data_IF_935761795682
#
_entry.id   IF_935761795682
#
_cell.length_a   1.000
_cell.length_b   1.000
_cell.length_c   1.000
_cell.angle_alpha   90.00
_cell.angle_beta   90.00
_cell.angle_gamma   90.00
#
_symmetry.space_group_name_H-M   'P 1'
#
loop_
_entity.id
_entity.type
_entity.pdbx_description
1 polymer ?
#
# COMPACT_ATOMS: atom_id res chain seq x y z
N UNK A 1 13.34 -11.08 16.04
CA UNK A 1 12.48 -10.38 16.50
C UNK A 1 11.44 -10.12 15.48
N UNK A 2 10.20 -10.82 15.24
CA UNK A 2 8.98 -10.92 14.41
C UNK A 2 8.58 -9.45 14.41
N UNK A 3 8.18 -8.87 13.20
CA UNK A 3 7.96 -7.35 13.47
C UNK A 3 6.45 -7.08 13.32
N UNK A 4 5.35 -6.21 14.08
CA UNK A 4 4.45 -6.12 14.14
C UNK A 4 3.75 -5.37 13.33
N UNK A 5 2.00 -5.48 13.10
CA UNK A 5 1.56 -6.06 12.16
C UNK A 5 1.67 -4.12 11.10
N UNK A 6 1.67 -3.32 12.57
CA UNK A 6 2.04 -1.71 12.22
C UNK A 6 2.93 -1.70 11.19
N UNK A 7 4.07 -2.40 11.54
CA UNK A 7 5.52 -2.12 10.68
C UNK A 7 5.42 -2.43 8.99
N UNK A 8 4.40 -3.65 8.82
CA UNK A 8 4.05 -4.07 7.38
C UNK A 8 3.20 -3.33 6.59
N UNK A 9 2.23 -2.39 7.73
CA UNK A 9 0.96 -1.57 7.16
C UNK A 9 2.11 -0.18 6.73
N UNK A 10 3.36 0.15 7.43
CA UNK A 10 3.51 1.44 7.23
C UNK A 10 4.16 1.15 6.01
N UNK A 11 5.07 -0.12 5.97
CA UNK A 11 5.94 -0.46 4.45
C UNK A 11 5.09 -0.46 3.13
N UNK A 12 3.55 -1.12 3.34
CA UNK A 12 3.07 -1.01 2.44
C UNK A 12 2.35 0.02 1.79
N UNK A 13 2.01 0.60 3.07
CA UNK A 13 1.30 1.94 2.71
C UNK A 13 2.04 3.12 2.42
N UNK A 14 3.49 2.91 1.90
CA UNK A 14 4.42 3.73 1.45
C UNK A 14 4.60 3.65 0.35
N UNK A 15 4.93 2.26 -0.49
CA UNK A 15 5.11 1.50 -1.88
C UNK A 15 3.79 1.67 -2.52
N UNK A 16 2.51 1.33 -2.05
CA UNK A 16 1.50 2.03 -2.35
C UNK A 16 1.07 3.37 -2.63
N UNK A 17 1.81 4.56 -1.95
CA UNK A 17 1.99 5.62 -2.56
C UNK A 17 3.05 6.07 -3.21
N UNK A 18 4.31 5.40 -3.33
CA UNK A 18 5.04 5.62 -4.59
C UNK A 18 4.60 4.77 -5.90
N UNK A 19 3.75 3.98 -5.69
CA UNK A 19 2.89 3.48 -6.92
C UNK A 19 2.08 4.51 -7.30
N UNK A 20 1.19 5.43 -6.97
CA UNK A 20 0.46 6.10 -6.85
C UNK A 20 1.22 7.44 -7.59
N UNK A 21 2.45 7.96 -6.91
CA UNK A 21 3.42 8.89 -7.58
C UNK A 21 3.69 8.46 -8.60
N UNK A 22 4.23 7.14 -9.18
CA UNK A 22 5.28 6.84 -10.29
C UNK A 22 3.44 6.62 -11.74
N UNK A 23 2.56 6.42 -11.52
CA UNK A 23 1.49 6.52 -12.54
C UNK A 23 1.51 7.90 -12.69
N UNK A 24 1.52 8.80 -11.83
CA UNK A 24 0.86 10.33 -12.17
C UNK A 24 2.03 10.60 -12.95
N UNK A 25 3.53 10.72 -12.92
CA UNK A 25 4.66 10.65 -13.69
C UNK A 25 4.82 9.80 -15.08
N UNK A 26 3.60 9.04 -15.13
CA UNK A 26 3.51 7.86 -16.17
C UNK A 26 4.83 7.00 -16.44
N UNK A 27 5.56 6.47 -14.93
CA UNK A 27 6.91 6.34 -14.80
C UNK A 27 6.49 4.49 -14.45
N UNK A 28 6.31 3.65 -15.38
CA UNK A 28 5.62 2.49 -15.44
C UNK A 28 6.92 1.51 -14.51
N UNK A 29 8.12 1.38 -15.07
CA UNK A 29 9.87 0.98 -14.48
C UNK A 29 9.27 1.15 -12.89
N UNK A 30 9.23 2.46 -12.19
CA UNK A 30 8.81 2.94 -11.23
C UNK A 30 7.85 2.38 -10.54
N UNK A 31 6.87 2.51 -11.38
CA UNK A 31 5.49 2.14 -10.62
C UNK A 31 5.52 0.14 -10.37
N UNK A 32 5.90 -0.42 -11.25
CA UNK A 32 6.03 -2.09 -10.92
C UNK A 32 7.16 -2.27 -10.07
N UNK A 33 8.22 -1.31 -9.84
CA UNK A 33 9.20 -1.36 -8.96
C UNK A 33 8.66 -1.77 -7.66
N UNK A 34 7.88 -0.51 -7.35
CA UNK A 34 6.66 -0.52 -5.86
C UNK A 34 5.88 -1.02 -5.54
N UNK A 35 5.72 -1.48 -6.88
CA UNK A 35 4.21 -2.45 -6.80
C UNK A 35 4.69 -3.96 -6.10
N UNK A 36 6.62 -4.55 -6.60
CA UNK A 36 7.02 -5.60 -6.54
C UNK A 36 7.33 -5.66 -5.00
N UNK A 37 7.59 -4.51 -4.38
CA UNK A 37 8.04 -4.09 -3.20
C UNK A 37 6.44 -4.36 -2.17
N UNK A 38 5.26 -3.99 -2.28
CA UNK A 38 4.40 -4.15 -1.77
C UNK A 38 4.28 -5.65 -1.80
N UNK A 39 4.04 -6.43 -2.73
CA UNK A 39 3.60 -7.62 -2.57
C UNK A 39 4.69 -8.84 -2.12
N UNK A 40 6.07 -7.97 -1.45
CA UNK A 40 7.07 -8.87 -1.07
C UNK A 40 6.30 -8.63 0.26
N UNK A 41 6.12 -7.52 0.81
CA UNK A 41 5.83 -7.25 2.13
C UNK A 41 4.27 -7.99 2.56
N UNK A 42 3.81 -8.69 1.54
CA UNK A 42 2.09 -8.95 1.79
C UNK A 42 2.69 -10.56 1.50
N UNK A 43 4.13 -11.15 1.22
CA UNK A 43 4.41 -12.46 1.41
C UNK A 43 4.68 -12.20 2.58
N UNK A 44 5.73 -11.45 3.17
CA UNK A 44 6.29 -11.38 4.57
C UNK A 44 5.35 -11.18 5.86
N UNK A 45 3.87 -10.91 5.45
CA UNK A 45 2.98 -10.48 6.29
C UNK A 45 1.96 -12.29 6.45
N UNK A 46 2.13 -12.64 5.32
CA UNK A 46 1.53 -14.25 5.30
C UNK A 46 2.69 -15.02 5.84
N UNK A 47 4.03 -14.91 5.54
CA UNK A 47 5.25 -15.87 6.30
C UNK A 47 4.99 -16.15 7.53
N UNK A 48 4.64 -14.63 8.58
CA UNK A 48 4.10 -13.97 9.90
C UNK A 48 2.84 -15.12 10.17
N UNK A 49 2.56 -15.43 9.67
CA UNK A 49 0.50 -16.16 9.77
C UNK A 49 0.00 -14.79 10.35
N UNK A 50 0.15 -14.05 9.84
CA UNK A 50 -1.18 -12.36 10.08
C UNK A 50 -1.90 -12.72 8.95
N UNK A 51 -3.12 -12.88 8.64
CA UNK A 51 -3.88 -13.51 7.58
C UNK A 51 -4.98 -12.04 7.37
N UNK A 52 -4.96 -12.02 8.75
CA UNK A 52 -6.18 -10.38 8.42
C UNK A 52 -5.54 -9.09 7.73
N UNK A 53 -3.99 -8.89 8.12
CA UNK A 53 -3.31 -8.07 7.68
C UNK A 53 -3.06 -8.47 6.31
N UNK A 54 -2.82 -9.74 5.82
CA UNK A 54 -2.27 -10.09 4.53
C UNK A 54 -3.65 -9.90 3.89
N UNK A 55 -4.58 -10.34 3.94
CA UNK A 55 -6.18 -9.72 3.30
C UNK A 55 -6.42 -8.43 3.14
N UNK A 56 -6.34 -7.51 4.01
CA UNK A 56 -6.58 -6.24 3.77
C UNK A 56 -5.19 -5.15 3.21
N UNK A 57 -4.20 -5.93 3.08
CA UNK A 57 -3.22 -5.16 2.48
C UNK A 57 -3.71 -5.74 0.76
N UNK A 58 -3.99 -6.99 0.41
CA UNK A 58 -4.64 -7.37 -0.79
C UNK A 58 -5.76 -6.52 -1.34
N UNK A 59 -6.66 -6.33 -0.71
CA UNK A 59 -7.54 -5.51 -1.14
C UNK A 59 -7.14 -3.91 -1.06
N UNK A 60 -6.20 -3.40 -0.51
CA UNK A 60 -5.18 -1.97 -0.42
C UNK A 60 -4.71 -2.03 -2.02
N UNK A 61 -3.87 -3.44 -2.92
CA UNK A 61 -3.37 -3.77 -3.53
C UNK A 61 -4.75 -3.43 -4.87
N UNK A 62 -5.58 -4.19 -4.90
CA UNK A 62 -6.46 -3.96 -5.69
C UNK A 62 -7.28 -2.84 -5.82
N UNK A 63 -7.21 -2.35 -4.94
CA UNK A 63 -8.06 -1.21 -4.67
C UNK A 63 -6.87 -0.13 -5.68
N UNK A 64 -5.59 0.15 -5.28
CA UNK A 64 -5.01 1.21 -6.39
C UNK A 64 -4.80 0.35 -8.20
N UNK A 65 -5.03 -1.00 -7.73
CA UNK A 65 -4.95 -1.39 -9.44
C UNK A 65 -6.18 -1.03 -10.23
N UNK A 66 -7.52 -0.71 -9.96
CA UNK A 66 -8.42 -0.21 -9.88
C UNK A 66 -8.56 1.18 -9.82
N UNK A 67 -7.71 1.81 -9.25
CA UNK A 67 -7.78 3.14 -9.37
C UNK A 67 -6.67 3.87 -10.22
N UNK A 68 -6.28 3.01 -10.80
CA UNK A 68 -5.25 3.43 -11.61
C UNK A 68 -6.03 3.60 -13.06
N UNK A 69 -6.86 3.78 -13.34
CA UNK A 69 -7.59 3.29 -14.75
C UNK A 69 -7.91 4.80 -14.89
N UNK A 70 -8.41 6.09 -14.46
CA UNK A 70 -8.11 7.16 -14.63
C UNK A 70 -7.70 7.99 -13.35
N UNK A 71 -6.52 9.62 -13.72
CA UNK A 71 -6.55 10.36 -13.10
C UNK A 71 -7.13 10.69 -11.90
N UNK A 72 -8.17 10.89 -11.88
CA UNK A 72 -9.85 11.19 -10.80
C UNK A 72 -9.48 10.13 -9.93
N UNK A 73 -10.30 8.72 -10.29
CA UNK A 73 -9.86 7.93 -9.54
C UNK A 73 -8.42 7.62 -8.62
N UNK A 74 -7.47 7.60 -9.23
CA UNK A 74 -6.39 7.44 -8.62
C UNK A 74 -6.23 8.94 -7.53
N UNK A 75 -6.74 9.96 -7.90
CA UNK A 75 -6.38 10.74 -7.15
C UNK A 75 -7.60 11.19 -5.72
N UNK A 76 -8.95 10.46 -5.86
CA UNK A 76 -9.41 9.83 -4.82
C UNK A 76 -9.25 8.93 -3.96
N UNK A 77 -8.66 7.66 -5.03
CA UNK A 77 -7.73 6.55 -3.95
C UNK A 77 -6.38 7.20 -2.91
N UNK A 78 -5.74 8.19 -3.55
CA UNK A 78 -4.76 8.87 -2.49
C UNK A 78 -5.32 9.65 -1.73
N UNK A 79 -6.45 10.29 -1.42
CA UNK A 79 -6.54 10.99 0.08
C UNK A 79 -7.47 9.39 0.99
N UNK A 80 -7.82 8.72 0.04
CA UNK A 80 -8.42 7.72 1.10
C UNK A 80 -6.95 7.01 1.71
N UNK A 81 -6.28 6.64 1.24
CA UNK A 81 -4.82 6.31 1.96
C UNK A 81 -3.86 7.07 2.82
N UNK A 82 -4.50 8.19 2.07
CA UNK A 82 -3.52 9.40 3.07
C UNK A 82 -4.36 9.25 4.86
N UNK A 83 -5.82 9.72 4.18
CA UNK A 83 -6.37 9.28 5.67
C UNK A 83 -5.94 8.25 6.25
N UNK A 84 -6.28 7.25 6.08
CA UNK A 84 -5.73 5.78 6.73
C UNK A 84 -4.36 5.87 7.35
N UNK A 85 -3.28 6.27 6.57
CA UNK A 85 -2.05 6.15 7.42
C UNK A 85 -1.95 7.51 8.18
N UNK A 86 -2.82 8.17 8.29
CA UNK A 86 -2.88 9.34 9.26
C UNK A 86 -3.30 9.17 10.56
N UNK A 87 -4.84 8.09 10.23
CA UNK A 87 -5.36 7.26 11.39
C UNK A 87 -4.52 6.33 12.49
N UNK A 88 -3.81 5.92 11.37
CA UNK A 88 -3.27 4.88 12.49
C UNK A 88 -1.70 5.46 12.73
N UNK A 89 -1.20 6.55 12.19
CA UNK A 89 -0.08 7.66 12.90
C UNK A 89 -0.20 8.06 14.32
N UNK A 90 -1.99 8.89 14.14
CA UNK A 90 -2.11 9.20 15.70
C UNK A 90 -2.76 7.83 16.72
N UNK A 91 -2.29 6.97 16.38
CA UNK A 91 -2.82 5.61 17.26
C UNK A 91 -1.27 5.03 17.99
N UNK A 92 -0.17 5.42 17.11
CA UNK A 92 0.85 5.33 17.76
C UNK A 92 1.75 6.32 18.97
N UNK A 93 1.15 7.93 18.61
CA UNK A 93 1.35 9.05 19.80
C UNK A 93 0.36 8.76 20.60
#
# INVERSE_FOLDING_TARGET
>A
MTRGAAFYFANLGADVSRCITASRQGDEARYKDSLSRAYRTLEDLHKAERPEAYEEGLLMLRGLALARATPETLASFQISLDSLIGAFSARIL
#
